data_IF_045024047779
#
_entry.id   IF_045024047779
#
_cell.length_a   1.000
_cell.length_b   1.000
_cell.length_c   1.000
_cell.angle_alpha   90.00
_cell.angle_beta   90.00
_cell.angle_gamma   90.00
#
_symmetry.space_group_name_H-M   'P 1'
#
loop_
_entity.id
_entity.type
_entity.pdbx_description
1 polymer ?
#
# COMPACT_ATOMS: atom_id res chain seq x y z
N UNK A 1 3.71 -17.24 12.30
CA UNK A 1 4.00 -16.10 12.17
C UNK A 1 4.92 -15.56 10.98
N UNK A 2 3.53 -14.80 9.89
CA UNK A 2 4.26 -14.99 8.59
C UNK A 2 4.96 -13.48 8.57
N UNK A 3 6.37 -13.64 8.64
CA UNK A 3 7.45 -12.50 8.59
C UNK A 3 7.22 -11.45 7.30
N UNK A 4 6.98 -9.99 7.36
CA UNK A 4 6.75 -9.36 6.70
C UNK A 4 7.72 -9.27 5.50
N UNK A 5 9.07 -9.28 5.61
CA UNK A 5 10.33 -10.12 4.95
C UNK A 5 9.82 -11.02 3.75
N UNK A 6 9.10 -12.01 3.96
CA UNK A 6 9.23 -13.23 3.40
C UNK A 6 7.91 -12.80 1.65
N UNK A 7 7.47 -11.78 1.89
CA UNK A 7 6.59 -10.81 0.41
C UNK A 7 7.85 -10.37 -0.47
N UNK A 8 8.77 -10.44 -0.05
CA UNK A 8 10.13 -10.33 -1.29
C UNK A 8 10.44 -11.72 -1.87
N UNK A 9 10.35 -11.54 -3.14
CA UNK A 9 10.95 -12.85 -4.14
C UNK A 9 11.96 -13.22 -3.59
N UNK A 10 12.04 -14.55 -3.07
CA UNK A 10 13.86 -14.53 -2.65
C UNK A 10 13.75 -14.31 -1.38
N UNK A 11 13.08 -14.15 -0.98
CA UNK A 11 13.41 -14.08 0.73
C UNK A 11 12.10 -15.65 1.34
N UNK A 12 13.10 -16.69 1.94
CA UNK A 12 12.89 -18.11 2.79
C UNK A 12 12.58 -17.65 4.08
N UNK A 13 11.80 -18.29 5.26
CA UNK A 13 11.54 -18.14 6.37
C UNK A 13 12.82 -18.30 7.31
N UNK A 14 13.73 -18.81 6.83
CA UNK A 14 15.16 -18.64 7.35
C UNK A 14 15.70 -17.69 7.36
N UNK A 15 15.59 -17.10 5.72
CA UNK A 15 16.76 -15.89 5.40
C UNK A 15 15.84 -14.62 6.11
N UNK A 16 14.69 -14.59 6.42
CA UNK A 16 13.58 -13.46 7.01
C UNK A 16 14.14 -13.79 8.66
N UNK A 17 14.06 -14.78 9.07
CA UNK A 17 14.63 -14.54 10.67
C UNK A 17 15.93 -14.37 10.21
N UNK A 18 16.76 -14.20 10.02
CA UNK A 18 18.64 -14.08 9.47
C UNK A 18 18.61 -12.53 9.38
N UNK A 19 17.89 -11.99 8.87
CA UNK A 19 17.53 -10.63 8.28
C UNK A 19 17.21 -9.86 9.69
N UNK A 20 16.14 -10.16 10.71
CA UNK A 20 15.81 -10.06 11.60
C UNK A 20 16.22 -10.18 12.63
N UNK A 21 17.43 -10.60 12.88
CA UNK A 21 18.12 -10.85 13.82
C UNK A 21 19.78 -10.05 13.56
N UNK A 22 19.28 -9.95 12.50
CA UNK A 22 20.74 -8.70 11.61
C UNK A 22 19.94 -7.72 11.66
N UNK A 23 18.64 -7.16 12.71
CA UNK A 23 18.43 -5.77 12.82
C UNK A 23 17.18 -5.09 11.41
N UNK A 24 17.57 -5.82 10.30
CA UNK A 24 16.67 -5.56 8.82
C UNK A 24 15.63 -6.03 9.39
N UNK A 25 14.43 -5.24 9.22
CA UNK A 25 12.62 -6.09 9.92
C UNK A 25 11.74 -5.35 8.86
N UNK A 26 11.91 -4.25 7.86
CA UNK A 26 11.29 -4.08 6.80
C UNK A 26 11.94 -3.72 5.45
N UNK A 27 10.84 -3.67 4.20
CA UNK A 27 11.19 -3.95 3.17
C UNK A 27 12.29 -3.22 2.38
N UNK A 28 11.70 -1.43 3.17
CA UNK A 28 12.20 -0.36 2.50
C UNK A 28 13.89 -0.66 3.27
N UNK A 29 14.25 -1.13 4.06
CA UNK A 29 15.58 -1.17 4.60
C UNK A 29 16.25 -2.11 3.88
N UNK A 30 15.64 -3.56 3.10
CA UNK A 30 16.59 -4.25 2.29
C UNK A 30 16.32 -3.79 1.16
N UNK A 31 15.58 -2.83 0.60
CA UNK A 31 15.70 -1.86 -0.65
C UNK A 31 17.31 -0.67 -0.90
N UNK A 32 17.13 -0.42 0.81
CA UNK A 32 18.36 0.93 0.80
C UNK A 32 19.67 0.64 1.19
N UNK A 33 19.39 -1.13 1.63
CA UNK A 33 21.13 -1.50 2.17
C UNK A 33 22.03 -2.27 1.12
N UNK A 34 22.99 -1.83 1.47
CA UNK A 34 24.21 -2.52 0.37
C UNK A 34 24.25 -3.92 -0.25
N UNK A 35 24.43 -4.69 -1.30
CA UNK A 35 24.66 -5.95 -1.36
C UNK A 35 25.77 -6.37 -0.55
N UNK A 36 26.69 -5.74 -0.08
CA UNK A 36 27.84 -6.23 0.58
C UNK A 36 27.59 -6.48 1.58
N UNK A 37 26.46 -6.17 2.49
CA UNK A 37 25.77 -5.51 4.34
C UNK A 37 24.73 -7.16 4.23
N UNK A 38 24.00 -7.24 2.99
CA UNK A 38 23.18 -8.40 3.59
C UNK A 38 24.00 -9.59 3.34
N UNK A 39 25.07 -9.39 2.39
CA UNK A 39 25.62 -11.07 2.23
C UNK A 39 26.49 -11.16 3.46
N UNK A 40 26.84 -10.14 3.87
CA UNK A 40 27.36 -10.85 5.48
C UNK A 40 26.08 -11.89 6.70
N UNK A 41 25.19 -11.77 5.77
CA UNK A 41 24.18 -12.39 6.69
C UNK A 41 24.12 -14.18 6.39
N UNK A 42 23.93 -14.59 7.01
CA UNK A 42 24.40 -16.53 7.08
C UNK A 42 22.95 -16.63 5.96
N UNK A 43 23.23 -17.23 4.76
CA UNK A 43 22.40 -17.62 4.04
C UNK A 43 22.17 -17.02 3.01
N UNK A 44 22.62 -15.60 2.66
CA UNK A 44 23.17 -14.63 1.48
C UNK A 44 24.18 -14.44 0.71
N UNK A 45 24.06 -14.81 0.05
CA UNK A 45 25.08 -14.87 -0.92
C UNK A 45 24.75 -13.41 -1.44
N UNK A 46 25.87 -12.85 -2.20
CA UNK A 46 26.26 -11.48 -2.74
C UNK A 46 25.29 -11.27 -3.97
N UNK A 47 25.13 -12.61 -4.90
CA UNK A 47 24.08 -12.65 -5.71
C UNK A 47 22.77 -12.83 -5.65
N UNK A 48 22.46 -12.96 -4.68
CA UNK A 48 20.78 -13.27 -3.80
C UNK A 48 20.35 -12.14 -3.17
N UNK A 49 22.07 -11.24 -2.63
CA UNK A 49 21.38 -10.14 -1.91
C UNK A 49 21.37 -9.13 -2.75
N UNK A 50 21.76 -9.27 -4.19
CA UNK A 50 21.32 -8.03 -4.80
C UNK A 50 20.31 -8.41 -5.55
N UNK A 51 19.61 -9.44 -5.35
CA UNK A 51 18.42 -9.93 -6.34
C UNK A 51 17.40 -9.47 -5.47
N UNK A 52 17.49 -9.68 -4.10
CA UNK A 52 16.77 -9.42 -3.18
C UNK A 52 16.40 -7.92 -2.79
N UNK A 53 17.38 -7.10 -2.89
CA UNK A 53 17.10 -5.47 -3.18
C UNK A 53 16.37 -5.19 -4.46
N UNK A 54 16.97 -5.81 -5.58
CA UNK A 54 16.12 -5.27 -6.96
C UNK A 54 14.86 -6.02 -6.51
N UNK A 55 14.16 -7.04 -5.85
CA UNK A 55 13.47 -7.50 -6.06
C UNK A 55 12.08 -6.36 -5.04
N UNK A 56 12.54 -6.36 -3.89
CA UNK A 56 11.86 -5.28 -2.72
C UNK A 56 11.97 -3.80 -3.38
N UNK A 57 13.00 -3.03 -4.16
CA UNK A 57 12.61 -2.07 -5.12
C UNK A 57 11.26 -2.02 -5.56
N UNK A 58 11.20 -3.27 -6.88
CA UNK A 58 10.03 -3.07 -7.61
C UNK A 58 8.61 -3.26 -6.73
N UNK A 59 8.53 -4.52 -5.47
CA UNK A 59 7.82 -4.35 -4.79
C UNK A 59 7.37 -3.01 -4.27
N UNK A 60 8.12 -2.16 -3.44
CA UNK A 60 7.80 -0.93 -2.98
C UNK A 60 7.30 -0.01 -4.29
N UNK A 61 7.99 -0.05 -5.60
CA UNK A 61 7.34 0.51 -6.61
C UNK A 61 5.78 -0.01 -7.23
N UNK A 62 5.54 -1.27 -7.27
CA UNK A 62 4.25 -1.26 -7.14
C UNK A 62 3.13 -0.93 -6.41
N UNK A 63 3.66 -1.34 -5.03
CA UNK A 63 2.71 -0.49 -3.67
C UNK A 63 2.47 0.68 -4.36
N UNK A 64 3.31 1.83 -4.19
CA UNK A 64 3.25 3.08 -4.77
C UNK A 64 2.55 3.45 -6.03
N UNK A 65 2.46 2.78 -6.94
CA UNK A 65 1.97 2.86 -8.20
C UNK A 65 0.46 3.04 -7.51
N UNK A 66 0.02 1.29 -7.22
CA UNK A 66 -1.40 0.92 -7.05
C UNK A 66 -1.62 2.00 -5.65
N UNK A 67 -1.23 2.42 -5.11
CA UNK A 67 -1.94 3.99 -4.05
C UNK A 67 -2.22 4.59 -4.75
N UNK A 68 -1.46 5.41 -5.86
CA UNK A 68 -1.62 6.05 -6.73
C UNK A 68 -2.80 6.24 -7.55
N UNK A 69 -3.05 5.27 -8.16
CA UNK A 69 -3.93 4.56 -8.85
C UNK A 69 -5.51 4.37 -8.04
N UNK A 70 -5.83 4.06 -6.39
CA UNK A 70 -6.60 4.01 -6.00
C UNK A 70 -6.74 5.45 -5.27
N UNK A 71 -5.82 6.49 -5.45
CA UNK A 71 -6.43 7.67 -4.67
C UNK A 71 -6.82 8.62 -5.61
N UNK A 72 -6.25 8.05 -7.19
CA UNK A 72 -7.14 9.10 -8.07
C UNK A 72 -8.34 8.67 -8.54
N UNK A 73 -8.93 7.41 -8.19
CA UNK A 73 -9.84 6.40 -8.35
C UNK A 73 -11.25 7.21 -7.28
N UNK A 74 -9.94 7.75 -6.25
CA UNK A 74 -11.14 8.36 -5.03
C UNK A 74 -11.39 9.51 -5.24
N UNK A 75 -10.62 10.05 -5.46
CA UNK A 75 -10.59 11.39 -6.27
C UNK A 75 -12.04 11.84 -7.31
N UNK A 76 -11.98 10.67 -8.21
CA UNK A 76 -12.48 11.16 -9.47
C UNK A 76 -14.07 10.47 -8.88
N UNK A 77 -14.32 9.51 -7.93
CA UNK A 77 -15.73 9.26 -7.22
C UNK A 77 -16.33 10.65 -6.72
N UNK A 78 -15.23 10.90 -5.87
CA UNK A 78 -15.65 12.51 -4.96
C UNK A 78 -16.16 13.19 -5.94
N UNK A 79 -15.94 13.28 -7.77
CA UNK A 79 -16.04 15.09 -8.18
C UNK A 79 -17.40 14.08 -9.14
N UNK A 80 -17.59 12.96 -9.34
CA UNK A 80 -17.81 12.33 -10.89
C UNK A 80 -19.04 10.89 -9.78
N UNK A 81 -20.11 11.03 -9.97
CA UNK A 81 -21.05 9.64 -8.90
C UNK A 81 -20.56 8.16 -9.97
N UNK A 82 -19.92 7.50 -9.37
CA UNK A 82 -19.70 6.15 -9.69
C UNK A 82 -20.57 5.30 -10.50
N UNK A 83 -22.16 5.51 -10.15
CA UNK A 83 -23.34 4.66 -10.77
C UNK A 83 -22.95 5.78 -12.10
N UNK A 84 -23.26 6.68 -12.69
CA UNK A 84 -23.85 7.56 -13.28
C UNK A 84 -23.04 8.97 -14.17
N UNK A 85 -21.96 9.20 -13.49
CA UNK A 85 -21.02 10.09 -14.06
C UNK A 85 -21.41 11.54 -13.96
N UNK A 86 -22.82 11.32 -13.20
CA UNK A 86 -23.20 12.92 -12.59
C UNK A 86 -22.48 13.46 -11.68
N UNK A 87 -22.24 15.15 -11.84
CA UNK A 87 -21.45 15.69 -10.86
C UNK A 87 -22.20 15.35 -9.20
N UNK A 88 -21.02 15.51 -8.15
CA UNK A 88 -21.45 15.49 -6.72
C UNK A 88 -21.02 16.39 -6.08
N UNK A 89 -21.78 16.22 -5.02
CA UNK A 89 -21.98 17.57 -4.06
C UNK A 89 -22.51 17.53 -2.65
N UNK A 90 -21.94 18.30 -1.71
CA UNK A 90 -21.55 17.82 0.14
C UNK A 90 -22.96 18.07 0.24
N UNK A 91 -23.78 17.52 0.85
CA UNK A 91 -24.97 17.19 1.90
C UNK A 91 -24.83 16.48 3.16
N UNK A 92 -25.65 16.49 4.17
CA UNK A 92 -25.85 16.45 5.25
C UNK A 92 -27.47 15.53 5.20
N UNK A 93 -27.32 14.05 5.73
CA UNK A 93 -28.08 12.99 6.30
C UNK A 93 -28.75 13.06 7.67
N UNK A 94 -29.94 13.70 7.95
CA UNK A 94 -30.24 13.70 9.34
C UNK A 94 -30.45 12.16 9.50
N UNK A 95 -29.65 11.86 10.90
CA UNK A 95 -30.03 10.69 11.10
C UNK A 95 -30.75 10.61 12.85
N UNK A 96 -30.73 11.85 13.24
CA UNK A 96 -31.44 12.38 14.32
C UNK A 96 -31.30 13.41 15.24
N UNK A 97 -31.93 13.68 16.25
CA UNK A 97 -31.98 16.23 16.61
C UNK A 97 -31.02 16.02 16.34
N UNK A 98 -29.58 15.66 17.08
CA UNK A 98 -28.11 15.78 17.32
C UNK A 98 -27.34 15.06 16.15
N UNK A 99 -27.93 14.11 15.82
CA UNK A 99 -27.11 13.23 14.11
C UNK A 99 -27.19 13.63 13.67
N UNK A 100 -25.82 14.35 12.67
CA UNK A 100 -25.97 14.36 11.27
C UNK A 100 -24.82 14.00 10.52
N UNK A 101 -25.13 13.32 9.30
CA UNK A 101 -23.86 12.42 8.40
C UNK A 101 -23.51 13.23 7.47
N UNK A 102 -21.88 13.56 7.40
CA UNK A 102 -21.64 14.34 6.02
C UNK A 102 -21.56 13.31 5.07
N UNK A 103 -21.93 14.16 3.84
CA UNK A 103 -21.68 12.67 2.33
C UNK A 103 -21.80 13.73 1.29
N UNK A 104 -21.50 12.96 0.26
CA UNK A 104 -21.32 13.42 -1.26
C UNK A 104 -22.97 13.04 -1.72
N UNK A 105 -23.60 13.58 -2.23
CA UNK A 105 -24.73 12.99 -2.96
C UNK A 105 -24.75 13.64 -4.09
N UNK A 106 -24.81 12.48 -5.34
CA UNK A 106 -24.75 12.94 -6.99
C UNK A 106 -25.96 13.45 -7.17
N UNK A 107 -26.27 14.87 -8.13
CA UNK A 107 -27.01 15.76 -8.33
C UNK A 107 -28.11 14.90 -9.15
N UNK A 108 -28.07 13.78 -9.96
CA UNK A 108 -28.74 13.08 -10.84
C UNK A 108 -29.55 12.30 -10.18
N UNK A 109 -28.91 10.89 -9.68
CA UNK A 109 -29.13 9.58 -9.39
C UNK A 109 -29.49 9.59 -8.29
N UNK A 110 -29.19 10.82 -7.30
CA UNK A 110 -29.18 10.66 -5.55
C UNK A 110 -28.45 9.78 -5.24
N UNK A 111 -27.57 8.87 -5.72
CA UNK A 111 -26.22 7.99 -4.99
C UNK A 111 -25.39 9.07 -3.99
N UNK A 112 -25.57 8.16 -2.74
CA UNK A 112 -24.48 8.88 -1.08
C UNK A 112 -23.36 7.96 -1.55
N UNK A 113 -22.37 9.24 -1.01
CA UNK A 113 -20.87 7.97 -1.00
C UNK A 113 -20.65 8.81 0.34
N UNK A 114 -20.10 8.23 1.31
CA UNK A 114 -19.24 8.83 2.44
C UNK A 114 -18.65 9.61 2.06
N UNK A 115 -18.71 10.87 3.03
CA UNK A 115 -16.78 11.62 2.61
C UNK A 115 -16.12 11.07 3.85
#
# INVERSE_FOLDING_TARGET
>A
MSNELERVSGIGPIAAINLNKAGVKTIEEIAEAKPEDLAWIKGIGIISAKKIIENANNLLKLEKNIQFVLNSIKENFVKNCPKCGGAMKNKYIILGPERRLKVIQCTVCKFYLPE
#
